data_IF_361943124063
#
_entry.id   IF_361943124063
#
_cell.length_a   1.000
_cell.length_b   1.000
_cell.length_c   1.000
_cell.angle_alpha   90.00
_cell.angle_beta   90.00
_cell.angle_gamma   90.00
#
_symmetry.space_group_name_H-M   'P 1'
#
loop_
_entity.id
_entity.type
_entity.pdbx_description
1 polymer ?
#
# COMPACT_ATOMS: atom_id res chain seq x y z
N UNK A 1 29.73 -9.11 15.08
CA UNK A 1 29.56 -9.35 13.88
C UNK A 1 29.72 -11.36 13.59
N UNK A 2 28.21 -11.59 13.19
CA UNK A 2 27.82 -12.83 12.63
C UNK A 2 28.48 -13.22 11.48
N UNK A 3 29.23 -14.29 11.54
CA UNK A 3 30.04 -14.77 10.17
C UNK A 3 28.79 -15.51 9.50
N UNK A 4 28.58 -14.59 7.91
CA UNK A 4 27.50 -14.93 6.80
C UNK A 4 27.31 -16.63 6.82
N UNK A 5 28.36 -17.26 6.69
CA UNK A 5 28.54 -18.57 6.80
C UNK A 5 27.59 -19.74 7.68
N UNK A 6 27.67 -18.68 9.10
CA UNK A 6 26.99 -19.15 10.16
C UNK A 6 25.25 -18.84 9.77
N UNK A 7 25.08 -17.72 9.41
CA UNK A 7 23.79 -17.84 9.48
C UNK A 7 23.48 -18.42 8.02
N UNK A 8 24.60 -18.67 6.84
CA UNK A 8 23.06 -19.92 6.12
C UNK A 8 23.11 -20.94 6.67
N UNK A 9 24.12 -21.79 7.54
CA UNK A 9 24.63 -22.96 8.21
C UNK A 9 23.21 -23.39 9.22
N UNK A 10 22.89 -22.12 9.96
CA UNK A 10 21.47 -21.71 10.52
C UNK A 10 20.25 -21.98 9.76
N UNK A 11 20.15 -21.45 8.81
CA UNK A 11 18.97 -21.57 7.77
C UNK A 11 18.79 -22.44 7.18
N UNK A 12 19.94 -23.12 6.49
CA UNK A 12 20.07 -24.83 6.05
C UNK A 12 19.22 -25.51 7.32
N UNK A 13 19.76 -25.83 8.49
CA UNK A 13 19.58 -25.91 9.78
C UNK A 13 17.94 -26.28 9.57
N UNK A 14 17.25 -25.06 9.58
CA UNK A 14 16.24 -24.47 10.35
C UNK A 14 15.21 -25.37 9.01
N UNK A 15 15.76 -25.23 7.56
CA UNK A 15 14.58 -25.63 6.77
C UNK A 15 14.84 -27.19 6.76
N UNK A 16 16.31 -27.92 7.18
CA UNK A 16 15.72 -29.16 7.58
C UNK A 16 15.06 -29.73 8.64
N UNK A 17 15.01 -29.17 9.49
CA UNK A 17 13.99 -29.28 10.66
C UNK A 17 12.68 -29.30 10.56
N UNK A 18 12.02 -28.19 9.55
CA UNK A 18 11.08 -28.12 9.12
C UNK A 18 10.41 -29.49 8.22
N UNK A 19 11.50 -29.85 7.14
CA UNK A 19 10.82 -30.91 6.32
C UNK A 19 10.81 -32.14 6.77
N UNK A 20 11.75 -32.34 8.46
CA UNK A 20 11.41 -33.78 8.97
C UNK A 20 10.19 -33.51 9.83
N UNK A 21 9.65 -32.93 9.96
CA UNK A 21 8.74 -32.43 11.36
C UNK A 21 7.13 -32.81 10.91
N UNK A 22 6.50 -33.92 11.39
CA UNK A 22 5.66 -34.21 11.11
C UNK A 22 4.07 -34.10 11.80
N UNK A 23 4.79 -33.56 13.16
CA UNK A 23 3.61 -32.83 13.75
C UNK A 23 3.07 -31.39 13.67
N UNK A 24 1.48 -31.48 13.45
CA UNK A 24 1.39 -30.05 13.23
C UNK A 24 1.78 -28.72 14.09
N UNK A 25 1.49 -28.90 15.57
CA UNK A 25 2.34 -27.79 16.49
C UNK A 25 3.35 -27.63 16.40
N UNK A 26 4.35 -28.88 16.40
CA UNK A 26 5.71 -28.77 15.97
C UNK A 26 6.26 -28.02 14.60
N UNK A 27 5.21 -28.12 13.64
CA UNK A 27 5.55 -27.70 11.91
C UNK A 27 4.80 -25.76 12.66
N UNK A 28 4.30 -25.51 12.92
CA UNK A 28 4.11 -24.27 13.33
C UNK A 28 5.23 -23.23 13.58
N UNK A 29 5.98 -24.09 15.48
CA UNK A 29 7.06 -23.40 15.97
C UNK A 29 7.80 -23.60 14.82
N UNK A 30 8.05 -24.36 14.04
CA UNK A 30 9.29 -24.42 13.19
C UNK A 30 9.13 -23.62 11.89
N UNK A 31 7.87 -23.25 11.95
CA UNK A 31 7.73 -22.31 10.89
C UNK A 31 7.77 -20.57 11.05
N UNK A 32 7.45 -20.60 12.47
CA UNK A 32 7.83 -19.42 13.42
C UNK A 32 9.16 -18.94 13.64
N UNK A 33 9.81 -20.08 14.12
CA UNK A 33 11.27 -20.04 14.23
C UNK A 33 12.00 -19.24 12.72
N UNK A 34 11.63 -20.19 11.87
CA UNK A 34 12.42 -19.88 10.54
C UNK A 34 11.72 -18.25 10.11
N UNK A 35 10.63 -18.04 10.10
CA UNK A 35 10.12 -16.88 9.43
C UNK A 35 11.10 -15.51 11.13
N UNK A 36 10.96 -15.72 12.49
CA UNK A 36 12.19 -15.10 12.59
C UNK A 36 13.15 -14.69 12.17
N UNK A 37 13.97 -16.08 12.13
CA UNK A 37 15.50 -15.74 11.28
C UNK A 37 15.78 -15.39 10.04
N UNK A 38 14.26 -15.20 9.08
CA UNK A 38 14.67 -14.70 7.87
C UNK A 38 14.40 -13.13 7.81
N UNK A 39 13.57 -12.83 8.90
CA UNK A 39 13.39 -11.31 9.08
C UNK A 39 14.41 -10.49 9.92
N UNK A 40 15.03 -11.38 10.45
CA UNK A 40 16.59 -10.98 11.45
C UNK A 40 17.89 -10.88 10.03
N UNK A 41 17.63 -12.05 9.39
CA UNK A 41 18.64 -12.33 8.26
C UNK A 41 17.95 -11.93 6.63
N UNK A 42 17.54 -10.98 6.06
CA UNK A 42 16.84 -11.15 5.14
C UNK A 42 18.18 -11.76 3.81
N UNK A 43 18.87 -11.65 3.79
CA UNK A 43 19.69 -12.01 2.95
C UNK A 43 20.08 -13.56 2.66
N UNK A 44 19.79 -14.35 3.85
CA UNK A 44 19.65 -15.59 4.07
C UNK A 44 18.34 -16.58 3.15
N UNK A 45 17.40 -15.66 2.79
CA UNK A 45 16.30 -16.25 2.30
C UNK A 45 16.52 -16.79 0.70
N UNK A 46 17.72 -16.56 0.32
CA UNK A 46 18.25 -17.31 -1.16
C UNK A 46 18.71 -18.67 -1.28
N UNK A 47 18.85 -18.89 0.23
CA UNK A 47 19.38 -20.12 0.74
C UNK A 47 18.60 -20.84 1.20
N UNK A 48 17.63 -20.32 1.80
CA UNK A 48 16.13 -21.20 2.54
C UNK A 48 15.39 -21.69 1.23
N UNK A 49 15.38 -20.89 0.04
CA UNK A 49 14.70 -20.72 -1.43
C UNK A 49 15.57 -22.54 -2.21
N UNK A 50 16.95 -22.19 -1.93
CA UNK A 50 18.03 -23.51 -2.45
C UNK A 50 17.78 -24.50 -1.95
N UNK A 51 17.48 -24.59 -0.49
CA UNK A 51 17.45 -26.07 0.27
C UNK A 51 15.48 -26.55 0.26
N UNK A 52 14.58 -25.79 -0.77
CA UNK A 52 13.86 -26.15 -1.56
C UNK A 52 12.39 -25.87 0.03
N UNK A 53 12.46 -24.56 0.42
CA UNK A 53 11.51 -24.53 1.57
C UNK A 53 10.39 -23.75 1.09
N UNK A 54 9.90 -23.71 -0.74
CA UNK A 54 8.81 -22.99 -1.37
C UNK A 54 7.64 -24.82 -1.08
N UNK A 55 8.40 -25.75 -1.80
CA UNK A 55 7.67 -26.87 -1.77
C UNK A 55 7.44 -27.57 -0.88
N UNK A 56 7.91 -27.10 0.40
CA UNK A 56 7.90 -28.09 2.16
C UNK A 56 6.78 -26.71 2.33
N UNK A 57 6.61 -25.43 2.43
CA UNK A 57 5.41 -24.93 2.88
C UNK A 57 4.17 -25.22 2.08
N UNK A 58 4.49 -24.81 0.64
CA UNK A 58 3.02 -25.32 0.27
C UNK A 58 2.48 -26.26 0.52
N UNK A 59 3.13 -27.24 0.52
CA UNK A 59 2.39 -28.98 1.74
C UNK A 59 1.83 -28.50 2.84
N UNK A 60 2.70 -28.04 3.36
CA UNK A 60 2.04 -27.64 4.70
C UNK A 60 1.28 -26.69 4.69
N UNK A 61 0.95 -26.00 3.71
CA UNK A 61 -0.60 -25.10 3.53
C UNK A 61 -1.48 -25.71 3.32
N UNK A 62 -1.68 -27.34 2.77
CA UNK A 62 -2.76 -28.29 2.59
C UNK A 62 -3.21 -28.34 4.03
N UNK A 63 -2.68 -28.63 4.93
CA UNK A 63 -3.29 -28.93 6.39
C UNK A 63 -4.56 -28.38 6.71
N UNK A 64 -5.37 -28.87 7.12
CA UNK A 64 -6.92 -28.07 7.69
C UNK A 64 -6.41 -27.99 9.27
N UNK A 65 -5.30 -26.79 9.49
CA UNK A 65 -4.93 -26.49 10.31
C UNK A 65 -4.47 -24.78 9.78
N UNK A 66 -5.54 -23.97 10.32
CA UNK A 66 -5.84 -22.17 9.89
C UNK A 66 -4.71 -21.49 10.89
N UNK A 67 -3.95 -22.16 11.85
CA UNK A 67 -2.92 -21.20 12.72
C UNK A 67 -1.32 -21.69 11.76
N UNK A 68 -1.41 -22.97 11.79
CA UNK A 68 -0.15 -23.61 10.14
C UNK A 68 -0.41 -22.65 9.34
N UNK A 69 -1.35 -22.78 8.46
CA UNK A 69 -1.84 -22.05 7.26
C UNK A 69 -1.67 -20.42 7.11
N UNK A 70 -1.96 -19.92 8.19
CA UNK A 70 -1.31 -18.39 8.74
C UNK A 70 0.37 -18.25 9.14
N UNK A 71 0.59 -19.30 9.40
CA UNK A 71 2.14 -19.04 9.39
C UNK A 71 3.06 -19.66 8.24
N UNK A 72 2.29 -20.21 7.32
CA UNK A 72 2.96 -20.63 6.37
C UNK A 72 2.72 -19.42 5.27
N UNK A 73 1.43 -18.88 5.18
CA UNK A 73 1.11 -17.67 4.01
C UNK A 73 2.00 -16.44 4.49
N UNK A 74 2.73 -16.08 5.52
CA UNK A 74 3.55 -15.13 6.30
C UNK A 74 4.76 -15.76 5.76
N UNK A 75 5.34 -16.74 5.89
CA UNK A 75 6.82 -17.31 5.42
C UNK A 75 6.48 -17.20 4.12
N UNK A 76 5.85 -17.30 3.56
CA UNK A 76 5.32 -17.12 1.49
C UNK A 76 5.71 -16.05 1.29
N UNK A 77 5.42 -15.17 1.80
CA UNK A 77 4.97 -13.84 1.48
C UNK A 77 6.37 -13.48 1.48
N UNK A 78 7.38 -13.85 2.98
CA UNK A 78 8.46 -12.79 3.43
C UNK A 78 9.57 -13.19 2.52
N UNK A 79 9.35 -14.67 1.93
CA UNK A 79 10.51 -15.09 0.95
C UNK A 79 9.76 -14.52 -0.59
N UNK A 80 9.05 -14.12 -0.42
CA UNK A 80 8.52 -13.28 -1.84
C UNK A 80 7.84 -14.49 -2.94
N UNK A 81 7.43 -15.32 -2.21
CA UNK A 81 6.42 -16.24 -3.22
C UNK A 81 5.12 -15.34 -3.30
N UNK A 82 4.47 -15.07 -4.03
CA UNK A 82 3.21 -14.73 -5.00
C UNK A 82 2.77 -15.89 -5.50
N UNK A 83 1.31 -15.98 -4.98
CA UNK A 83 0.10 -16.97 -5.67
C UNK A 83 -0.51 -16.35 -6.91
N UNK A 84 -1.29 -17.27 -7.41
CA UNK A 84 -1.08 -16.22 -8.61
C UNK A 84 -2.83 -15.43 -8.24
N UNK A 85 -2.86 -13.89 -8.92
CA UNK A 85 -3.93 -13.16 -8.98
C UNK A 85 -5.20 -13.52 -9.14
N UNK A 86 -6.26 -13.19 -8.36
CA UNK A 86 -7.79 -14.04 -8.16
C UNK A 86 -8.48 -13.66 -9.73
N UNK A 87 -8.60 -12.36 -10.45
CA UNK A 87 -8.81 -12.46 -11.86
C UNK A 87 -7.91 -12.85 -12.90
N UNK A 88 -8.30 -12.78 -14.26
CA UNK A 88 -7.78 -13.12 -15.27
C UNK A 88 -6.44 -12.05 -15.49
N UNK A 89 -6.42 -11.31 -15.03
CA UNK A 89 -5.17 -10.24 -14.80
C UNK A 89 -4.93 -9.70 -13.47
N UNK A 90 -3.99 -8.77 -13.22
CA UNK A 90 -3.67 -8.04 -11.77
C UNK A 90 -4.79 -6.83 -11.88
N UNK A 91 -5.61 -6.85 -10.60
CA UNK A 91 -6.49 -5.82 -9.96
C UNK A 91 -5.62 -5.28 -9.11
N UNK A 92 -5.73 -3.62 -9.76
CA UNK A 92 -4.60 -3.17 -8.80
C UNK A 92 -5.92 -1.44 -8.14
N UNK A 93 -5.57 -1.42 -7.20
CA UNK A 93 -6.58 0.36 -6.60
C UNK A 93 -5.26 1.12 -5.97
N UNK A 94 -5.13 2.36 -6.42
CA UNK A 94 -4.41 3.34 -6.27
C UNK A 94 -5.22 4.19 -5.75
N UNK A 95 -4.80 4.84 -4.03
CA UNK A 95 -5.48 5.96 -3.43
C UNK A 95 -4.46 7.17 -3.70
N UNK A 96 -4.96 8.38 -3.49
CA UNK A 96 -3.82 9.69 -4.08
C UNK A 96 -4.07 10.00 -2.63
N UNK A 97 -2.82 10.75 -2.06
CA UNK A 97 -3.01 11.81 -1.07
C UNK A 97 -3.65 13.25 -0.80
N UNK A 98 -3.91 13.64 0.24
CA UNK A 98 -5.11 14.51 -0.07
C UNK A 98 -5.61 15.43 1.34
N UNK A 99 -5.45 14.76 2.58
CA UNK A 99 -5.68 15.33 3.74
C UNK A 99 -7.03 14.86 3.98
N UNK A 100 -8.07 15.17 4.60
CA UNK A 100 -9.36 14.74 4.56
C UNK A 100 -10.21 14.67 3.29
N UNK A 101 -10.09 15.09 2.78
CA UNK A 101 -10.63 15.10 0.96
C UNK A 101 -10.24 13.81 0.56
N UNK A 102 -9.92 12.53 1.58
CA UNK A 102 -9.66 11.17 1.29
C UNK A 102 -11.20 10.15 0.96
N UNK A 103 -12.43 11.06 1.64
CA UNK A 103 -13.60 11.10 1.50
C UNK A 103 -14.40 10.72 0.53
N UNK A 104 -13.23 11.74 -0.58
CA UNK A 104 -13.88 11.70 -1.97
C UNK A 104 -13.46 10.26 -3.08
N UNK A 105 -12.43 9.80 -2.08
CA UNK A 105 -12.22 8.32 -2.83
C UNK A 105 -13.04 7.44 -2.35
N UNK A 106 -13.24 7.62 -1.02
CA UNK A 106 -14.63 6.60 -0.39
C UNK A 106 -15.53 6.47 -1.11
N UNK A 107 -16.36 7.73 -1.36
CA UNK A 107 -17.53 7.75 -2.41
C UNK A 107 -17.42 6.77 -3.17
N UNK A 108 -16.31 6.82 -4.35
CA UNK A 108 -15.73 5.88 -5.70
C UNK A 108 -16.29 4.24 -5.04
N UNK A 109 -15.39 4.40 -3.88
CA UNK A 109 -15.44 2.55 -3.81
C UNK A 109 -16.82 2.10 -2.73
N UNK A 110 -17.37 3.33 -2.08
CA UNK A 110 -19.14 2.99 -1.65
C UNK A 110 -19.41 2.31 -3.17
N UNK A 111 -19.66 3.06 -4.40
CA UNK A 111 -20.35 2.73 -5.52
C UNK A 111 -19.72 1.41 -6.12
N UNK A 112 -18.40 1.52 -5.69
CA UNK A 112 -17.64 0.15 -6.58
C UNK A 112 -18.33 -1.37 -6.06
N UNK A 113 -18.78 -1.11 -4.81
CA UNK A 113 -18.86 -2.19 -3.89
C UNK A 113 -20.96 -2.53 -3.62
N UNK A 114 -21.27 -1.62 -4.86
CA UNK A 114 -22.93 -1.75 -4.52
C UNK A 114 -22.55 -2.43 -5.58
N UNK A 115 -21.85 -1.83 -7.09
CA UNK A 115 -22.12 -2.32 -8.38
C UNK A 115 -21.29 -4.02 -8.22
N UNK A 116 -20.33 -4.00 -7.74
CA UNK A 116 -20.30 -4.80 -7.79
C UNK A 116 -20.41 -6.25 -6.41
N UNK A 117 -20.89 -5.71 -6.05
CA UNK A 117 -21.48 -6.64 -4.73
C UNK A 117 -20.11 -7.39 -3.51
N UNK A 118 -19.44 -6.95 -3.72
CA UNK A 118 -17.89 -7.25 -3.03
C UNK A 118 -17.02 -6.47 -2.29
N UNK A 119 -16.81 -6.65 -1.54
CA UNK A 119 -15.84 -5.75 -0.11
C UNK A 119 -14.38 -5.50 -1.13
N UNK A 120 -13.91 -4.08 -0.97
CA UNK A 120 -12.76 -3.73 -1.49
C UNK A 120 -11.26 -4.54 -1.42
N UNK A 121 -11.37 -5.66 -0.48
CA UNK A 121 -10.29 -6.49 -0.31
C UNK A 121 -10.29 -7.39 -0.75
N UNK A 122 -11.41 -7.90 -2.04
CA UNK A 122 -12.07 -8.96 -2.59
C UNK A 122 -11.56 -8.79 -3.91
N UNK A 123 -11.76 -7.41 -4.42
CA UNK A 123 -12.27 -6.61 -5.99
C UNK A 123 -10.40 -6.19 -6.60
N UNK A 124 -9.90 -6.38 -5.41
CA UNK A 124 -8.56 -6.03 -5.62
C UNK A 124 -7.52 -7.25 -5.38
N UNK A 125 -6.18 -7.06 -5.72
CA UNK A 125 -4.94 -8.38 -5.71
C UNK A 125 -3.77 -7.37 -5.21
N UNK A 126 -3.54 -5.86 -5.81
CA UNK A 126 -3.30 -5.26 -5.11
C UNK A 126 -3.58 -3.55 -4.84
N UNK A 127 -3.23 -3.34 -3.30
CA UNK A 127 -3.96 -1.70 -3.09
C UNK A 127 -2.42 -1.03 -2.85
N UNK A 128 -2.93 -0.09 -3.01
CA UNK A 128 -1.23 0.95 -2.73
C UNK A 128 -1.67 2.27 -2.57
N UNK A 129 -1.28 3.35 -1.31
CA UNK A 129 -1.56 4.58 -0.98
C UNK A 129 -0.73 5.38 -0.37
N UNK A 130 -0.80 7.01 -0.60
CA UNK A 130 0.26 7.95 0.27
C UNK A 130 -0.87 8.51 0.83
N UNK A 131 -0.25 8.92 2.07
CA UNK A 131 -0.36 9.89 3.19
C UNK A 131 -1.98 9.11 3.63
N UNK A 132 -3.17 10.19 3.32
CA UNK A 132 -4.18 9.87 3.79
C UNK A 132 -4.85 8.08 2.81
N UNK A 133 -4.31 8.20 1.43
CA UNK A 133 -4.53 6.92 0.62
C UNK A 133 -4.27 6.02 1.30
N UNK A 134 -2.72 6.04 2.01
CA UNK A 134 -2.07 4.47 2.89
C UNK A 134 -3.07 4.19 3.85
N UNK A 135 -3.72 5.32 5.05
CA UNK A 135 -4.62 5.06 6.01
C UNK A 135 -5.49 4.28 5.60
N UNK A 136 -6.75 4.82 4.18
CA UNK A 136 -7.48 4.03 3.51
C UNK A 136 -6.91 2.92 3.04
N UNK A 137 -5.86 2.39 2.51
CA UNK A 137 -5.17 1.28 2.05
C UNK A 137 -5.25 -0.12 3.08
N UNK A 138 -4.83 0.92 4.33
CA UNK A 138 -4.30 -0.30 5.41
C UNK A 138 -6.09 -0.72 6.08
N UNK A 139 -6.50 0.48 6.34
CA UNK A 139 -8.23 0.28 6.74
C UNK A 139 -9.07 -0.62 5.84
N UNK A 140 -9.32 -0.80 4.61
CA UNK A 140 -9.66 -1.33 3.57
C UNK A 140 -9.41 -3.03 3.36
N UNK A 141 -7.75 -2.66 2.57
CA UNK A 141 -6.83 -3.97 2.35
C UNK A 141 -6.63 -4.86 3.79
N UNK A 142 -5.85 -4.30 4.69
CA UNK A 142 -5.31 -4.96 5.79
C UNK A 142 -6.60 -5.64 6.75
N UNK A 143 -7.07 -4.39 7.51
CA UNK A 143 -8.27 -4.88 8.37
C UNK A 143 -9.63 -5.14 7.62
N UNK A 144 -9.51 -5.20 6.65
CA UNK A 144 -11.17 -5.60 5.98
C UNK A 144 -12.48 -4.67 6.83
N UNK A 145 -12.24 -3.48 6.96
CA UNK A 145 -12.98 -2.46 7.61
C UNK A 145 -13.90 -2.66 6.69
N UNK A 146 -15.66 -2.28 6.73
CA UNK A 146 -16.51 -1.73 6.03
C UNK A 146 -16.45 -0.94 5.83
N UNK A 147 -16.68 -0.18 4.47
CA UNK A 147 -16.77 1.56 4.76
C UNK A 147 -17.74 2.39 5.10
N UNK A 148 -18.68 2.07 5.80
CA UNK A 148 -19.48 2.69 6.20
C UNK A 148 -18.47 3.21 7.61
N UNK A 149 -17.95 2.17 8.65
CA UNK A 149 -17.16 2.10 9.86
C UNK A 149 -15.83 2.86 9.44
N UNK A 150 -15.53 2.46 8.07
CA UNK A 150 -14.28 3.40 8.16
C UNK A 150 -14.51 4.79 7.88
N UNK A 151 -15.12 5.22 7.16
CA UNK A 151 -16.11 6.55 6.96
C UNK A 151 -16.04 7.33 8.16
N UNK A 152 -16.72 6.90 9.50
CA UNK A 152 -16.88 7.15 10.54
C UNK A 152 -15.79 7.66 11.56
N UNK A 153 -14.48 5.84 11.26
CA UNK A 153 -13.56 6.08 11.65
C UNK A 153 -11.96 7.45 11.03
N UNK A 154 -12.66 7.61 9.99
CA UNK A 154 -12.13 8.68 9.30
C UNK A 154 -12.31 9.82 9.83
N UNK A 155 -13.80 10.44 9.78
CA UNK A 155 -14.33 11.51 10.58
C UNK A 155 -13.40 11.81 11.64
N UNK A 156 -13.68 10.73 12.76
CA UNK A 156 -13.34 10.87 13.82
C UNK A 156 -11.35 11.29 14.17
N UNK A 157 -10.50 10.13 13.31
CA UNK A 157 -9.40 10.35 12.99
C UNK A 157 -9.53 12.08 12.63
N UNK A 158 -9.83 12.73 11.66
CA UNK A 158 -9.67 13.83 11.10
C UNK A 158 -10.47 14.74 11.95
N UNK A 159 -11.00 14.64 13.05
CA UNK A 159 -11.34 14.86 14.44
C UNK A 159 -10.37 15.80 14.77
N UNK A 160 -9.83 14.19 15.38
CA UNK A 160 -9.03 14.32 16.65
C UNK A 160 -7.44 14.66 16.49
N UNK A 161 -7.27 14.41 14.70
CA UNK A 161 -5.69 15.15 14.45
C UNK A 161 -5.59 16.51 14.56
N UNK A 162 -7.04 17.09 13.69
CA UNK A 162 -6.90 18.28 13.69
C UNK A 162 -7.41 19.41 14.20
N UNK A 163 -7.66 18.79 15.58
CA UNK A 163 -7.87 19.60 16.99
C UNK A 163 -6.83 20.50 17.57
N UNK A 164 -7.34 21.82 16.94
CA UNK A 164 -6.36 22.99 17.91
C UNK A 164 -5.98 23.25 19.07
N UNK A 165 -4.82 23.48 18.95
CA UNK A 165 -4.93 24.12 20.24
C UNK A 165 -3.99 25.49 19.52
N UNK A 166 -4.70 26.56 19.40
CA UNK A 166 -4.54 28.01 18.49
C UNK A 166 -3.26 28.57 18.93
N UNK A 167 -2.95 28.62 20.08
CA UNK A 167 -1.69 28.99 21.16
C UNK A 167 -0.25 28.21 21.17
N UNK A 168 -0.65 27.40 20.73
CA UNK A 168 0.57 26.04 20.56
C UNK A 168 1.00 26.20 19.17
N UNK A 169 0.22 26.59 18.09
CA UNK A 169 0.47 26.69 16.57
C UNK A 169 1.82 27.37 16.35
N UNK A 170 1.65 28.64 16.94
CA UNK A 170 2.40 30.21 17.11
C UNK A 170 3.37 30.01 16.98
N UNK A 171 3.55 29.53 18.92
CA UNK A 171 4.79 29.30 19.76
C UNK A 171 5.43 28.21 19.10
N UNK A 172 5.01 26.72 18.63
CA UNK A 172 6.04 25.81 18.21
C UNK A 172 6.58 26.37 16.92
N UNK A 173 5.97 27.01 15.92
CA UNK A 173 6.43 27.19 14.50
C UNK A 173 7.97 27.91 14.41
N UNK A 174 8.60 28.35 15.65
CA UNK A 174 9.57 29.53 15.42
C UNK A 174 10.72 27.96 16.07
N UNK A 175 10.29 27.30 16.27
CA UNK A 175 11.17 25.89 16.72
C UNK A 175 11.35 24.77 16.01
N UNK A 176 9.87 24.70 15.50
CA UNK A 176 9.59 22.92 15.07
C UNK A 176 8.29 23.22 13.85
N UNK A 177 9.10 22.52 12.70
CA UNK A 177 8.53 23.35 11.86
C UNK A 177 7.38 22.40 11.26
N UNK A 178 5.96 21.95 12.40
CA UNK A 178 5.14 21.68 12.14
C UNK A 178 4.15 21.88 12.61
N UNK A 179 3.00 22.33 11.97
CA UNK A 179 1.76 22.85 13.06
C UNK A 179 0.80 21.77 13.87
N UNK A 180 0.66 20.76 13.35
CA UNK A 180 0.30 19.69 14.15
C UNK A 180 1.00 18.97 14.95
N UNK A 181 0.37 18.33 16.46
CA UNK A 181 1.30 17.52 17.37
C UNK A 181 1.39 15.98 16.81
N UNK A 182 2.92 15.91 16.35
CA UNK A 182 3.00 14.64 15.77
C UNK A 182 2.91 13.69 16.90
N UNK A 183 3.23 14.19 18.25
CA UNK A 183 2.60 12.80 19.24
C UNK A 183 1.72 12.35 19.55
N UNK A 184 1.16 13.14 19.53
CA UNK A 184 -0.44 12.84 19.16
C UNK A 184 -1.13 11.92 17.97
N UNK A 185 -0.20 12.03 17.39
CA UNK A 185 -0.95 11.39 15.88
C UNK A 185 -0.36 10.16 16.14
N UNK A 186 1.15 10.16 16.33
CA UNK A 186 1.79 8.58 16.48
C UNK A 186 1.26 7.64 17.90
N UNK A 187 1.01 8.28 18.71
CA UNK A 187 -0.19 7.51 19.97
C UNK A 187 -1.97 7.35 19.25
N UNK A 188 -2.00 8.11 18.83
CA UNK A 188 -3.61 7.18 17.71
C UNK A 188 -3.48 6.20 16.87
N UNK A 189 -2.17 6.30 16.13
CA UNK A 189 -1.37 5.54 15.11
C UNK A 189 -1.40 4.36 16.24
N UNK A 190 -0.37 3.93 16.84
CA UNK A 190 -0.33 3.21 17.81
C UNK A 190 -1.38 2.24 18.44
N UNK A 191 -2.16 3.21 18.79
CA UNK A 191 -3.49 2.35 19.38
C UNK A 191 -4.65 1.69 18.35
N UNK A 192 -4.59 2.28 17.57
CA UNK A 192 -5.68 1.89 16.16
C UNK A 192 -4.98 0.93 15.50
N UNK A 193 -3.61 0.99 14.83
CA UNK A 193 -2.58 -0.29 14.30
C UNK A 193 -2.52 -0.98 14.74
N UNK A 194 -2.00 -0.88 16.08
CA UNK A 194 -1.23 -1.85 16.58
C UNK A 194 0.27 -1.97 16.59
N UNK A 195 0.77 -2.93 17.24
CA UNK A 195 2.38 -3.58 17.12
C UNK A 195 2.52 -4.41 15.80
N UNK A 196 1.99 -4.80 15.34
CA UNK A 196 2.04 -6.00 13.93
C UNK A 196 2.67 -5.61 12.92
N UNK A 197 3.78 -6.29 12.67
CA UNK A 197 4.66 -5.95 11.62
C UNK A 197 3.96 -5.81 10.09
N UNK A 198 4.34 -5.41 9.01
CA UNK A 198 3.74 -5.35 7.90
C UNK A 198 3.20 -6.76 7.25
N UNK A 199 4.61 -7.44 7.35
CA UNK A 199 4.48 -8.76 6.65
C UNK A 199 3.83 -9.54 7.60
N UNK A 200 3.17 -9.34 9.17
CA UNK A 200 2.49 -10.28 10.05
C UNK A 200 0.80 -10.57 9.22
N UNK A 201 0.69 -9.38 8.52
CA UNK A 201 -0.70 -9.27 7.71
C UNK A 201 -1.05 -10.22 6.44
N UNK A 202 0.32 -10.93 6.17
CA UNK A 202 -0.24 -11.86 4.99
C UNK A 202 -0.62 -12.94 6.10
N UNK A 203 -0.70 -12.98 7.00
CA UNK A 203 -1.41 -14.59 7.75
C UNK A 203 -2.55 -14.81 7.54
N UNK A 204 -3.22 -13.28 7.13
CA UNK A 204 -4.70 -13.64 6.63
C UNK A 204 -5.05 -13.84 6.04
N UNK A 205 -6.07 -15.09 5.83
CA UNK A 205 -6.67 -15.40 4.07
C UNK A 205 -7.40 -14.53 3.27
N UNK A 206 -6.87 -14.55 1.79
CA UNK A 206 -7.33 -13.37 1.30
C UNK A 206 -6.81 -11.93 1.11
N UNK A 207 -5.93 -11.61 2.21
CA UNK A 207 -5.60 -10.24 2.23
C UNK A 207 -4.63 -10.20 0.80
N UNK A 208 -4.85 -8.81 0.28
CA UNK A 208 -4.53 -8.16 -0.41
C UNK A 208 -2.81 -7.78 -0.65
N UNK A 209 -2.11 -7.74 -1.39
CA UNK A 209 -1.01 -6.77 -1.16
C UNK A 209 -1.41 -5.24 -1.18
N UNK A 210 -0.70 -5.25 -0.05
CA UNK A 210 -0.70 -3.50 0.70
C UNK A 210 0.73 -2.73 0.04
N UNK A 211 0.31 -1.61 0.13
CA UNK A 211 1.44 -0.79 -0.11
C UNK A 211 1.01 0.70 0.69
N UNK A 212 2.44 1.28 1.26
CA UNK A 212 2.35 2.59 2.10
C UNK A 212 3.62 3.36 1.12
N UNK A 213 3.27 4.25 0.56
CA UNK A 213 4.81 5.10 -0.09
C UNK A 213 5.04 6.24 0.54
N UNK A 214 5.91 6.64 1.21
CA UNK A 214 6.65 7.87 1.92
C UNK A 214 7.95 8.26 0.87
N UNK A 215 8.35 9.39 1.53
CA UNK A 215 9.42 9.97 0.24
C UNK A 215 10.88 10.19 1.80
N UNK A 216 12.07 9.99 1.13
CA UNK A 216 13.23 9.55 1.92
C UNK A 216 14.14 10.96 1.47
N UNK A 217 14.02 12.07 2.64
CA UNK A 217 14.48 13.32 2.08
C UNK A 217 16.33 13.53 2.56
N UNK A 218 16.77 12.61 3.35
CA UNK A 218 18.16 12.71 4.55
C UNK A 218 19.23 11.69 3.02
N UNK A 219 19.11 11.56 1.76
CA UNK A 219 19.65 10.39 0.94
C UNK A 219 20.61 11.07 -0.09
N UNK A 220 20.31 12.20 -0.08
CA UNK A 220 20.92 12.95 -1.19
C UNK A 220 19.50 13.55 -2.19
N UNK A 221 20.65 14.55 -3.38
CA UNK A 221 19.26 14.28 -4.49
C UNK A 221 19.53 13.12 -5.39
N UNK A 222 18.70 13.03 -6.31
CA UNK A 222 17.38 13.40 -6.02
C UNK A 222 16.45 12.67 -5.29
N UNK A 223 15.13 13.03 -4.11
CA UNK A 223 14.79 12.18 -3.45
C UNK A 223 14.09 10.81 -3.61
N UNK A 224 14.11 9.74 -2.64
CA UNK A 224 13.52 8.29 -2.95
C UNK A 224 12.34 8.19 -2.06
N UNK A 225 11.65 7.64 -3.01
CA UNK A 225 10.70 6.84 -2.69
C UNK A 225 10.58 5.64 -1.65
N UNK A 226 10.02 5.53 -0.44
CA UNK A 226 9.95 4.01 0.06
C UNK A 226 8.66 3.36 0.32
N UNK A 227 8.60 2.12 -0.01
CA UNK A 227 7.49 1.48 0.03
C UNK A 227 7.37 0.55 1.56
N UNK A 228 6.48 0.79 1.78
CA UNK A 228 6.28 -0.02 3.01
C UNK A 228 4.99 -1.10 2.34
N UNK A 229 5.31 -2.52 2.34
CA UNK A 229 4.60 -3.03 1.96
C UNK A 229 4.53 -4.24 2.86
N UNK A 230 3.19 -5.24 2.39
CA UNK A 230 2.97 -6.93 3.90
C UNK A 230 3.71 -7.73 2.42
N UNK A 231 4.30 -7.45 1.66
CA UNK A 231 5.08 -8.68 0.74
C UNK A 231 6.40 -8.24 0.69
N UNK A 232 7.08 -9.46 0.34
CA UNK A 232 8.49 -9.07 -0.50
C UNK A 232 8.67 -9.18 -2.04
N UNK A 233 9.63 -9.61 -2.54
CA UNK A 233 10.33 -9.63 -3.74
C UNK A 233 10.86 -11.10 -3.86
N UNK A 234 10.84 -11.88 -4.70
CA UNK A 234 11.58 -13.28 -4.97
C UNK A 234 13.33 -13.04 -4.83
N UNK A 235 13.55 -13.14 -3.96
CA UNK A 235 15.33 -13.33 -4.29
C UNK A 235 15.28 -13.27 -5.40
N UNK A 236 16.39 -12.29 -5.96
CA UNK A 236 16.72 -12.06 -7.21
C UNK A 236 15.81 -10.64 -8.46
N UNK A 237 14.87 -10.04 -7.62
CA UNK A 237 14.18 -9.43 -8.42
C UNK A 237 14.54 -7.84 -7.85
N UNK A 238 14.51 -7.12 -8.01
CA UNK A 238 14.96 -5.86 -7.62
C UNK A 238 13.77 -4.82 -8.32
N UNK A 239 13.71 -4.48 -6.97
CA UNK A 239 12.35 -3.07 -7.27
C UNK A 239 13.43 -1.76 -7.69
N UNK A 240 12.95 -0.98 -8.43
CA UNK A 240 13.83 0.36 -8.69
C UNK A 240 13.60 1.53 -7.31
N UNK A 241 11.84 0.77 -6.23
CA UNK A 241 11.70 1.46 -5.52
C UNK A 241 12.48 0.72 -4.04
N UNK A 242 12.97 1.28 -3.12
CA UNK A 242 13.64 1.28 -1.82
C UNK A 242 11.92 0.40 -1.05
N UNK A 243 12.70 0.01 0.07
CA UNK A 243 11.31 -0.72 0.66
C UNK A 243 11.73 -1.84 1.57
N UNK A 244 10.34 -2.53 2.59
CA UNK A 244 10.62 -3.25 3.22
C UNK A 244 9.72 -3.50 4.04
N UNK A 245 9.23 -4.97 4.47
CA UNK A 245 7.82 -5.31 5.00
C UNK A 245 8.11 -5.58 6.67
N UNK A 246 9.34 -5.11 7.13
CA UNK A 246 9.60 -5.37 8.67
C UNK A 246 9.02 -4.26 9.59
N UNK A 247 8.47 -3.40 9.30
CA UNK A 247 8.07 -2.02 9.78
C UNK A 247 6.73 -2.56 10.21
N UNK A 248 6.25 -1.60 11.35
CA UNK A 248 5.00 -1.60 11.98
C UNK A 248 4.29 -0.90 11.39
N UNK A 249 2.88 -1.49 11.19
CA UNK A 249 2.05 -0.59 10.45
C UNK A 249 1.69 0.63 10.59
N UNK A 250 1.64 1.17 12.11
CA UNK A 250 1.81 2.65 12.62
C UNK A 250 2.68 3.44 11.87
N UNK A 251 4.01 2.82 11.79
CA UNK A 251 5.31 3.12 11.09
C UNK A 251 5.49 4.09 9.90
N UNK A 252 4.58 2.74 8.96
CA UNK A 252 4.46 3.08 7.70
C UNK A 252 3.64 4.16 7.45
N UNK A 253 2.21 4.30 8.31
CA UNK A 253 1.54 5.20 7.80
C UNK A 253 2.36 7.04 8.48
N UNK A 254 2.73 6.80 9.81
CA UNK A 254 3.39 7.82 10.33
C UNK A 254 4.63 8.86 9.61
N UNK A 255 5.04 7.86 8.43
CA UNK A 255 6.32 8.39 7.51
C UNK A 255 5.24 8.66 6.14
N UNK A 256 4.34 8.10 5.90
CA UNK A 256 3.84 8.48 4.88
C UNK A 256 2.89 9.42 4.42
N UNK A 257 2.07 10.14 5.80
CA UNK A 257 1.32 10.94 6.15
C UNK A 257 2.28 12.02 6.65
N UNK A 258 3.62 12.70 6.50
CA UNK A 258 4.79 13.37 7.64
C UNK A 258 4.38 14.94 5.89
N UNK A 259 3.35 15.03 6.21
CA UNK A 259 2.94 16.11 4.96
C UNK A 259 3.89 17.74 5.08
N UNK A 260 4.29 18.40 4.81
CA UNK A 260 5.57 19.22 4.69
C UNK A 260 4.39 20.53 5.29
N UNK A 261 5.17 21.07 6.79
CA UNK A 261 4.28 21.98 7.33
C UNK A 261 3.05 21.94 8.01
N UNK A 262 2.75 20.59 8.40
CA UNK A 262 1.41 19.99 8.85
C UNK A 262 1.98 19.20 10.05
N UNK A 263 3.03 18.07 9.47
CA UNK A 263 3.67 17.29 10.73
C UNK A 263 5.63 17.14 10.15
N UNK A 264 6.07 16.83 11.49
CA UNK A 264 7.01 16.57 11.66
C UNK A 264 7.27 15.55 10.81
N UNK A 265 8.61 16.09 9.94
CA UNK A 265 9.33 14.44 10.05
C UNK A 265 9.57 13.11 10.79
N UNK A 266 9.51 11.88 10.07
CA UNK A 266 9.41 11.10 10.73
C UNK A 266 11.08 10.27 10.58
N UNK A 267 12.12 10.13 11.53
CA UNK A 267 13.29 9.33 11.66
C UNK A 267 12.77 7.49 12.18
N UNK A 268 12.92 7.04 11.08
CA UNK A 268 12.95 5.65 10.65
C UNK A 268 14.71 4.93 10.73
N UNK A 269 15.21 4.36 11.61
CA UNK A 269 16.71 3.81 11.52
C UNK A 269 17.26 5.08 11.47
N UNK A 270 17.88 5.16 10.18
CA UNK A 270 18.73 6.21 9.38
C UNK A 270 18.38 6.92 8.10
N UNK A 271 16.64 6.81 8.47
CA UNK A 271 16.32 7.55 7.50
C UNK A 271 15.02 8.33 7.83
N UNK A 272 14.95 9.37 6.96
CA UNK A 272 14.30 10.55 7.53
C UNK A 272 12.95 10.89 6.40
N UNK A 273 11.91 10.44 6.67
CA UNK A 273 10.58 9.95 5.86
C UNK A 273 9.78 11.88 6.16
N UNK A 274 9.28 11.89 5.26
CA UNK A 274 8.29 12.86 5.00
C UNK A 274 7.30 12.01 4.04
N UNK A 275 5.90 12.92 3.47
CA UNK A 275 4.88 12.31 3.17
C UNK A 275 4.85 11.70 1.69
N UNK A 276 4.86 11.11 1.40
CA UNK A 276 4.60 10.72 0.07
C UNK A 276 4.75 11.27 -1.25
N UNK A 277 3.67 12.33 -0.89
CA UNK A 277 2.31 13.15 -1.97
C UNK A 277 4.21 14.19 -2.61
N UNK A 278 4.87 14.26 -1.63
CA UNK A 278 6.59 15.32 -2.21
C UNK A 278 6.35 14.82 -3.49
N UNK A 279 6.43 13.55 -3.55
CA UNK A 279 7.04 13.25 -4.74
C UNK A 279 6.35 12.18 -5.61
N UNK A 280 5.42 11.30 -4.56
CA UNK A 280 4.80 10.33 -5.79
C UNK A 280 3.17 10.33 -5.35
N UNK A 281 2.61 11.60 -5.36
CA UNK A 281 0.88 12.12 -4.79
C UNK A 281 0.10 10.53 -5.70
N UNK A 282 -0.35 10.36 -6.81
CA UNK A 282 -0.45 9.68 -7.48
C UNK A 282 0.34 8.10 -7.37
N UNK A 283 0.20 7.07 -7.06
CA UNK A 283 1.09 5.92 -6.53
C UNK A 283 0.91 4.89 -7.50
N UNK A 284 0.34 5.65 -8.77
CA UNK A 284 -0.34 4.22 -9.76
C UNK A 284 0.34 3.73 -10.32
N UNK A 285 1.82 4.56 -10.71
CA UNK A 285 2.90 4.23 -11.90
C UNK A 285 3.68 3.30 -10.61
N UNK A 286 3.76 3.64 -9.27
CA UNK A 286 4.95 2.59 -8.91
C UNK A 286 4.10 1.52 -8.24
N UNK A 287 2.66 1.84 -8.73
CA UNK A 287 1.51 0.34 -8.11
C UNK A 287 1.67 -1.06 -9.29
N UNK A 288 1.71 -0.17 -10.18
CA UNK A 288 2.41 -1.12 -11.61
C UNK A 288 3.66 -1.70 -11.88
N UNK A 289 4.46 -0.71 -11.73
CA UNK A 289 5.98 -1.32 -11.06
C UNK A 289 6.23 -2.43 -10.45
N UNK A 290 5.57 -2.25 -8.87
CA UNK A 290 5.71 -3.14 -8.30
C UNK A 290 4.57 -4.51 -8.34
N UNK A 291 3.62 -4.51 -9.24
CA UNK A 291 2.99 -5.99 -9.73
C UNK A 291 4.01 -6.51 -10.79
N UNK A 292 4.21 -5.44 -11.37
CA UNK A 292 5.11 -6.29 -12.52
C UNK A 292 6.79 -7.29 -11.41
N UNK A 293 6.79 -6.64 -10.51
CA UNK A 293 7.92 -7.33 -9.96
C UNK A 293 7.25 -8.74 -9.32
N UNK A 294 5.95 -8.88 -8.96
CA UNK A 294 5.43 -9.69 -8.20
C UNK A 294 4.81 -10.59 -8.68
N UNK A 295 4.68 -10.01 -10.29
CA UNK A 295 3.66 -11.05 -11.14
C UNK A 295 3.79 -10.41 -12.65
N UNK A 296 5.34 -11.06 -13.01
CA UNK A 296 6.38 -10.28 -13.83
C UNK A 296 5.33 -10.80 -15.45
N UNK A 297 4.67 -12.04 -15.28
CA UNK A 297 4.39 -12.42 -16.77
C UNK A 297 2.68 -12.33 -16.64
N UNK A 298 1.84 -11.72 -15.91
CA UNK A 298 0.70 -11.43 -16.25
C UNK A 298 -0.06 -10.15 -16.37
N UNK A 299 -0.82 -9.80 -16.90
CA UNK A 299 -1.38 -8.12 -17.65
C UNK A 299 -2.08 -8.02 -16.71
N UNK A 300 -2.06 -6.52 -16.81
CA UNK A 300 -3.03 -6.00 -15.61
C UNK A 300 -4.35 -6.12 -16.26
N UNK A 301 -5.50 -6.64 -15.57
CA UNK A 301 -7.26 -6.33 -15.71
C UNK A 301 -7.24 -4.84 -15.26
N UNK A 302 -7.11 -4.79 -14.21
CA UNK A 302 -8.13 -3.42 -14.21
C UNK A 302 -6.99 -2.30 -13.22
N UNK A 303 -6.89 -1.36 -13.30
CA UNK A 303 -6.14 -0.31 -12.15
C UNK A 303 -6.92 1.02 -12.19
N UNK A 304 -7.73 0.96 -10.72
CA UNK A 304 -8.33 2.10 -10.81
C UNK A 304 -7.85 2.76 -9.55
N UNK A 305 -7.57 4.39 -10.00
CA UNK A 305 -6.56 5.03 -9.92
C UNK A 305 -8.04 6.30 -9.13
N UNK A 306 -7.74 6.80 -7.90
CA UNK A 306 -8.71 7.48 -6.88
C UNK A 306 -7.56 8.88 -6.17
N UNK A 307 -8.50 9.77 -7.01
CA UNK A 307 -7.49 11.14 -6.84
C UNK A 307 -8.71 11.21 -5.55
N UNK A 308 -8.08 12.44 -4.55
CA UNK A 308 -9.12 13.25 -3.47
C UNK A 308 -9.55 14.23 -3.67
N UNK A 309 -9.67 14.54 -5.14
CA UNK A 309 -10.42 15.83 -5.85
C UNK A 309 -9.17 17.04 -6.43
N UNK A 310 -9.27 17.52 -6.93
CA UNK A 310 -8.73 18.85 -7.82
C UNK A 310 -9.53 19.99 -8.01
N UNK A 311 -8.89 21.08 -7.76
CA UNK A 311 -9.46 22.30 -7.73
C UNK A 311 -8.64 23.00 -8.63
N UNK A 312 -9.04 23.56 -9.98
CA UNK A 312 -8.00 24.34 -11.04
C UNK A 312 -8.49 26.22 -10.52
N UNK A 313 -7.36 26.72 -9.77
CA UNK A 313 -7.16 28.11 -9.52
C UNK A 313 -8.11 28.92 -10.56
N UNK A 314 -8.55 30.08 -10.46
CA UNK A 314 -8.72 31.49 -11.51
C UNK A 314 -7.55 31.78 -11.48
N UNK A 315 -6.99 31.74 -13.23
CA UNK A 315 -5.80 32.22 -13.53
C UNK A 315 -5.67 33.98 -13.15
N UNK A 316 -4.86 33.87 -12.57
CA UNK A 316 -4.39 35.26 -11.80
C UNK A 316 -3.20 35.95 -12.57
N UNK A 317 -4.44 36.89 -13.52
CA UNK A 317 -3.26 37.45 -14.17
C UNK A 317 -2.44 38.83 -14.10
N UNK A 318 -2.23 38.70 -12.75
CA UNK A 318 -1.71 39.97 -12.26
C UNK A 318 -0.14 39.41 -11.77
N UNK A 319 0.52 40.46 -12.48
CA UNK A 319 1.92 40.65 -12.56
C UNK A 319 2.88 40.91 -11.39
N UNK A 320 2.67 40.47 -10.30
CA UNK A 320 2.90 40.89 -8.69
C UNK A 320 4.16 39.91 -8.09
N UNK A 321 4.79 40.09 -7.23
CA UNK A 321 5.81 39.05 -6.89
C UNK A 321 5.07 38.19 -6.00
N UNK A 322 5.14 36.97 -5.63
CA UNK A 322 5.02 36.28 -4.86
C UNK A 322 5.71 36.04 -3.51
N UNK A 323 5.14 35.84 -2.70
CA UNK A 323 5.57 35.51 -1.05
C UNK A 323 6.45 34.22 -1.24
N UNK A 324 7.55 34.22 -0.29
CA UNK A 324 7.63 33.00 0.32
C UNK A 324 7.03 31.72 0.41
N UNK A 325 6.53 32.17 0.98
CA UNK A 325 5.24 31.23 1.39
C UNK A 325 4.19 30.46 -0.13
N UNK A 326 4.27 31.65 -0.58
CA UNK A 326 3.23 31.31 -1.89
C UNK A 326 4.04 30.36 -2.85
N UNK A 327 5.24 30.91 -2.72
CA UNK A 327 6.44 30.38 -3.31
C UNK A 327 6.81 28.87 -3.44
N UNK A 328 7.13 28.32 -1.77
CA UNK A 328 6.86 27.31 -1.08
C UNK A 328 5.37 26.54 -1.68
N UNK A 329 4.46 26.95 -0.98
CA UNK A 329 2.90 26.28 -2.01
C UNK A 329 3.05 25.70 -2.86
N UNK A 330 3.26 26.61 -3.74
CA UNK A 330 3.44 26.60 -5.57
C UNK A 330 4.14 25.23 -5.90
N UNK A 331 5.33 25.01 -4.99
CA UNK A 331 6.46 23.70 -5.55
C UNK A 331 5.58 22.99 -4.73
N UNK A 332 5.13 22.85 -3.40
CA UNK A 332 4.48 21.67 -2.95
C UNK A 332 3.49 21.05 -3.41
N UNK A 333 2.30 22.18 -4.21
CA UNK A 333 1.43 22.14 -5.09
C UNK A 333 1.73 21.47 -6.66
N UNK A 334 2.65 21.66 -6.54
CA UNK A 334 3.51 20.79 -8.33
C UNK A 334 4.21 19.78 -8.06
N UNK A 335 4.55 19.74 -7.04
CA UNK A 335 5.26 18.13 -6.78
C UNK A 335 4.38 17.06 -6.15
N UNK A 336 3.06 18.20 -5.52
CA UNK A 336 1.80 16.89 -5.61
C UNK A 336 0.66 16.50 -6.85
N UNK A 337 0.96 17.05 -7.79
CA UNK A 337 -0.08 16.88 -9.18
C UNK A 337 0.21 15.51 -9.46
N UNK A 338 -1.16 15.00 -9.69
CA UNK A 338 -1.43 13.76 -9.82
C UNK A 338 -1.22 13.61 -11.17
N UNK A 339 -1.91 14.60 -12.32
CA UNK A 339 -2.46 14.77 -13.62
C UNK A 339 -1.07 13.95 -14.64
N UNK A 340 -0.16 14.68 -14.11
CA UNK A 340 1.11 13.96 -15.35
C UNK A 340 1.49 12.52 -15.56
N UNK A 341 1.28 11.90 -14.41
CA UNK A 341 1.26 10.69 -13.97
C UNK A 341 -0.35 9.92 -14.64
N UNK A 342 -1.29 10.90 -14.16
CA UNK A 342 -2.44 10.55 -15.24
C UNK A 342 -2.33 10.13 -16.72
N UNK A 343 -1.84 11.56 -16.94
CA UNK A 343 -1.55 11.53 -18.61
C UNK A 343 -0.65 10.74 -19.13
N UNK A 344 0.30 10.28 -18.45
CA UNK A 344 0.96 8.95 -18.86
C UNK A 344 0.71 7.91 -18.52
N UNK A 345 0.04 7.48 -18.06
CA UNK A 345 -0.97 6.16 -17.97
C UNK A 345 -1.77 6.12 -18.95
N UNK A 346 -2.47 6.84 -19.13
CA UNK A 346 -3.61 7.03 -20.27
C UNK A 346 -2.72 6.49 -21.41
N UNK A 347 -2.25 7.09 -21.93
CA UNK A 347 -1.38 7.12 -23.00
C UNK A 347 -0.87 6.11 -23.30
N UNK A 348 0.00 5.35 -22.22
CA UNK A 348 0.70 4.10 -22.02
C UNK A 348 0.34 2.60 -21.85
N UNK A 349 -1.11 2.72 -21.10
CA UNK A 349 -1.85 1.41 -20.75
C UNK A 349 -2.84 1.05 -21.48
N UNK A 350 -3.22 -0.77 -21.84
CA UNK A 350 -4.02 -0.56 -23.43
C UNK A 350 -5.72 0.01 -23.04
N UNK A 351 -6.44 0.41 -23.63
CA UNK A 351 -8.09 0.47 -23.68
C UNK A 351 -8.49 -0.34 -22.28
N UNK A 352 -9.43 0.47 -21.95
CA UNK A 352 -10.18 -0.58 -20.84
C UNK A 352 -8.80 -1.25 -19.49
N UNK A 353 -7.78 -0.94 -19.41
CA UNK A 353 -7.02 -1.13 -17.94
C UNK A 353 -7.20 -0.14 -17.17
N UNK A 354 -6.81 1.50 -17.51
CA UNK A 354 -7.23 2.43 -16.45
C UNK A 354 -8.11 3.08 -16.21
N UNK A 355 -8.40 3.45 -15.13
CA UNK A 355 -9.57 4.76 -14.79
C UNK A 355 -9.33 5.25 -13.88
N UNK A 356 -8.91 6.35 -13.89
CA UNK A 356 -8.72 7.53 -13.16
C UNK A 356 -10.39 8.33 -12.71
N UNK A 357 -10.55 8.32 -11.33
CA UNK A 357 -11.54 9.08 -10.30
C UNK A 357 -10.82 10.34 -10.31
N UNK A 358 -10.79 11.15 -10.31
CA UNK A 358 -10.40 12.74 -9.52
C UNK A 358 -11.37 14.03 -9.94
N UNK A 359 -12.58 13.93 -9.17
CA UNK A 359 -13.39 14.92 -9.44
C UNK A 359 -12.94 16.56 -9.52
N UNK A 360 -13.66 16.93 -10.35
CA UNK A 360 -13.10 18.85 -10.04
C UNK A 360 -14.10 19.15 -8.91
N UNK A 361 -13.24 19.84 -7.67
CA UNK A 361 -14.30 20.04 -6.87
C UNK A 361 -14.80 21.99 -6.94
N UNK A 362 -15.64 22.17 -6.56
CA UNK A 362 -16.18 23.36 -7.08
C UNK A 362 -15.54 24.79 -5.93
N UNK A 363 -15.05 24.57 -4.71
CA UNK A 363 -14.04 25.07 -3.86
C UNK A 363 -12.78 24.74 -3.32
N UNK A 364 -11.57 25.28 -3.24
CA UNK A 364 -10.73 25.17 -2.91
C UNK A 364 -10.52 24.94 -1.18
N UNK A 365 -10.80 23.26 -0.77
CA UNK A 365 -10.83 22.90 0.14
C UNK A 365 -9.41 22.46 1.24
N UNK A 366 -9.11 23.14 1.98
CA UNK A 366 -7.76 22.84 2.29
C UNK A 366 -7.57 21.33 2.98
N UNK A 367 -6.16 20.84 3.22
CA UNK A 367 -6.41 19.17 3.14
C UNK A 367 -5.86 18.90 5.05
N UNK A 368 -6.35 20.02 5.59
CA UNK A 368 -6.58 20.02 7.04
C UNK A 368 -8.11 20.28 7.30
N UNK A 369 -9.00 20.13 6.58
CA UNK A 369 -9.95 21.02 6.73
C UNK A 369 -11.00 20.25 7.90
N UNK A 370 -11.67 20.38 8.59
CA UNK A 370 -12.29 19.63 9.53
C UNK A 370 -14.04 20.13 9.97
N UNK A 371 -14.66 20.79 9.31
CA UNK A 371 -15.95 21.44 9.56
C UNK A 371 -16.65 20.23 8.55
N UNK A 372 -17.64 20.27 9.36
CA UNK A 372 -18.72 18.84 8.95
C UNK A 372 -19.45 19.68 7.26
N UNK A 373 -19.62 20.59 7.45
CA UNK A 373 -20.63 21.24 6.26
C UNK A 373 -19.44 21.29 4.92
N UNK A 374 -17.99 21.66 5.31
CA UNK A 374 -17.06 21.44 4.05
C UNK A 374 -16.91 19.78 3.76
N UNK A 375 -16.85 19.45 4.61
CA UNK A 375 -16.73 17.67 4.43
C UNK A 375 -17.79 16.98 3.91
N UNK A 376 -19.22 17.46 3.98
CA UNK A 376 -20.18 17.14 3.37
C UNK A 376 -20.59 18.05 2.40
N UNK A 377 -19.98 18.72 2.08
CA UNK A 377 -19.85 19.48 0.44
C UNK A 377 -19.06 18.30 -0.42
N UNK A 378 -17.64 17.88 0.26
CA UNK A 378 -16.62 17.54 -0.47
C UNK A 378 -17.85 15.96 -1.17
N UNK A 379 -17.77 15.57 -0.28
CA UNK A 379 -19.02 14.11 -0.25
C UNK A 379 -19.79 14.53 -1.59
N UNK A 380 -20.56 15.89 -1.45
CA UNK A 380 -21.62 15.51 -2.40
C UNK A 380 -21.28 16.11 -3.41
N UNK A 381 -19.67 16.82 -3.87
CA UNK A 381 -19.55 16.75 -5.24
C UNK A 381 -18.86 15.80 -5.43
N UNK A 382 -18.77 14.58 -4.85
CA UNK A 382 -17.72 13.16 -5.29
C UNK A 382 -18.78 12.42 -5.43
N UNK A 383 -20.66 12.60 -5.32
CA UNK A 383 -21.57 11.81 -5.39
C UNK A 383 -21.93 12.56 -7.00
N UNK A 384 -21.90 13.24 -6.94
CA UNK A 384 -22.49 14.85 -8.49
C UNK A 384 -21.41 13.41 -9.47
N UNK A 385 -20.15 14.25 -9.36
CA UNK A 385 -18.77 13.63 -10.53
C UNK A 385 -19.47 12.03 -10.63
N UNK A 386 -19.85 11.22 -9.78
CA UNK A 386 -19.99 9.78 -9.78
C UNK A 386 -21.27 9.59 -11.07
N UNK A 387 -22.67 10.31 -10.29
CA UNK A 387 -23.76 10.20 -11.67
C UNK A 387 -23.54 10.51 -12.76
N UNK A 388 -22.74 11.41 -13.38
CA UNK A 388 -21.71 12.14 -14.48
C UNK A 388 -21.14 11.24 -15.14
N UNK A 389 -20.01 10.33 -14.43
CA UNK A 389 -19.48 9.03 -15.01
C UNK A 389 -19.82 7.94 -14.26
N UNK A 390 -21.14 7.90 -14.23
CA UNK A 390 -21.99 6.21 -14.17
C UNK A 390 -21.42 5.48 -15.25
N UNK A 391 -21.54 5.89 -16.05
CA UNK A 391 -20.82 4.89 -18.00
C UNK A 391 -19.45 4.02 -17.14
N UNK A 392 -18.40 5.06 -16.88
CA UNK A 392 -16.87 4.76 -16.60
C UNK A 392 -17.02 3.87 -15.28
N UNK A 393 -17.58 4.17 -14.70
CA UNK A 393 -17.86 3.39 -13.15
C UNK A 393 -18.73 2.06 -13.33
N UNK A 394 -19.75 1.65 -14.05
CA UNK A 394 -20.46 0.35 -14.31
C UNK A 394 -19.26 -0.12 -15.16
N UNK A 395 -18.62 0.12 -16.02
CA UNK A 395 -17.70 -0.52 -17.02
C UNK A 395 -15.98 -1.03 -15.90
N UNK A 396 -15.83 -0.26 -15.37
CA UNK A 396 -14.64 -0.71 -14.42
C UNK A 396 -15.51 -1.80 -13.32
N UNK A 397 -16.30 -1.27 -13.22
CA UNK A 397 -16.61 -2.69 -11.72
C UNK A 397 -16.90 -3.80 -12.83
N UNK A 398 -17.56 -3.73 -13.73
CA UNK A 398 -17.59 -4.90 -15.10
C UNK A 398 -16.22 -5.52 -15.60
N UNK A 399 -15.22 -4.81 -15.26
CA UNK A 399 -13.88 -5.62 -15.75
C UNK A 399 -13.88 -5.82 -14.72
N UNK A 400 -13.54 -5.59 -13.33
CA UNK A 400 -13.02 -6.36 -11.98
C UNK A 400 -13.59 -7.01 -11.79
N UNK A 401 -14.89 -7.94 -12.49
CA UNK A 401 -15.22 -8.86 -11.92
C UNK A 401 -15.29 -9.99 -12.98
N UNK A 402 -15.19 -9.73 -13.75
CA UNK A 402 -14.53 -10.74 -14.56
C UNK A 402 -13.79 -11.93 -14.36
N UNK A 403 -13.71 -13.18 -14.34
CA UNK A 403 -13.13 -14.14 -13.60
C UNK A 403 -12.69 -14.82 -14.58
N UNK A 404 -11.49 -15.50 -14.23
CA UNK A 404 -10.41 -16.61 -14.80
C UNK A 404 -11.27 -17.58 -15.68
N UNK A 405 -10.87 -17.73 -17.37
CA UNK A 405 -11.16 -18.73 -17.76
C UNK A 405 -10.90 -20.03 -17.27
N UNK A 406 -11.45 -21.12 -17.38
CA UNK A 406 -10.81 -22.58 -17.33
C UNK A 406 -9.96 -23.28 -17.24
N UNK A 407 -9.22 -22.88 -19.04
CA UNK A 407 -7.71 -23.23 -19.28
C UNK A 407 -7.02 -22.43 -17.86
N UNK A 408 -7.41 -21.07 -17.76
CA UNK A 408 -6.66 -20.04 -17.25
C UNK A 408 -6.46 -20.60 -15.38
N UNK A 409 -7.36 -20.93 -14.68
CA UNK A 409 -7.67 -21.61 -13.43
C UNK A 409 -6.38 -22.89 -13.40
N UNK A 410 -6.99 -24.23 -14.78
CA UNK A 410 -6.11 -25.44 -14.57
C UNK A 410 -4.55 -24.81 -15.47
N UNK A 411 -4.27 -24.17 -15.54
CA UNK A 411 -2.70 -23.38 -15.49
C UNK A 411 -1.96 -22.88 -14.46
N UNK A 412 -3.18 -22.62 -13.37
CA UNK A 412 -2.58 -21.87 -11.87
C UNK A 412 -2.37 -23.23 -11.29
N UNK A 413 -3.64 -24.16 -11.43
CA UNK A 413 -3.40 -25.07 -10.54
C UNK A 413 -2.19 -26.30 -11.24
N UNK A 414 -1.99 -26.71 -12.17
CA UNK A 414 -0.65 -26.87 -13.09
C UNK A 414 0.17 -26.41 -12.18
N UNK A 415 0.85 -25.37 -12.14
CA UNK A 415 1.81 -24.13 -11.97
C UNK A 415 2.06 -24.69 -10.25
N UNK A 416 0.92 -24.22 -10.04
CA UNK A 416 1.17 -24.80 -7.93
C UNK A 416 1.24 -26.40 -7.94
N UNK A 417 0.86 -27.76 -8.76
CA UNK A 417 1.64 -28.83 -8.50
C UNK A 417 2.77 -28.65 -8.83
N UNK A 418 3.39 -27.91 -9.72
CA UNK A 418 4.74 -27.55 -10.01
C UNK A 418 6.08 -27.36 -8.83
N UNK A 419 5.09 -26.36 -8.53
CA UNK A 419 5.57 -25.34 -7.41
C UNK A 419 5.59 -26.14 -5.71
N UNK A 420 5.09 -26.95 -6.06
CA UNK A 420 4.83 -27.69 -4.46
C UNK A 420 5.53 -29.61 -4.70
N UNK A 421 6.11 -29.87 -6.09
CA UNK A 421 6.26 -31.15 -5.89
C UNK A 421 7.90 -30.90 -6.87
N UNK A 422 8.29 -30.14 -7.35
CA UNK A 422 9.18 -29.98 -8.18
C UNK A 422 10.15 -28.80 -8.39
N UNK A 423 9.35 -27.78 -7.74
CA UNK A 423 9.75 -26.67 -6.91
C UNK A 423 10.23 -25.43 -7.98
N UNK A 424 10.46 -24.37 -7.77
CA UNK A 424 11.01 -23.01 -8.89
C UNK A 424 11.96 -24.33 -9.34
N UNK A 425 12.35 -23.68 -10.77
CA UNK A 425 13.25 -23.82 -11.69
C UNK A 425 14.13 -22.44 -11.07
N UNK A 426 15.20 -22.51 -10.74
CA UNK A 426 16.17 -21.80 -10.81
C UNK A 426 17.25 -21.79 -11.75
N UNK A 427 15.86 -21.16 -12.65
CA UNK A 427 16.58 -20.14 -13.82
C UNK A 427 17.18 -19.02 -13.21
N UNK A 428 18.64 -18.68 -13.04
CA UNK A 428 19.26 -17.79 -12.77
C UNK A 428 19.90 -16.68 -14.11
N UNK A 429 18.47 -15.95 -14.52
CA UNK A 429 19.03 -15.11 -15.48
C UNK A 429 18.31 -13.58 -14.89
N UNK A 430 18.72 -13.07 -13.92
CA UNK A 430 18.46 -11.22 -13.77
C UNK A 430 20.14 -11.24 -12.94
#
# INVERSE_FOLDING_TARGET
IIARVSIDNRTRALVQALRRSTNPRVCINRVEELTYHLLEFPESRGVAIKEKLIPCLLRLRQANDESLQAAVRETLALIGYTDPVKGWGIRVLTIDGGGTRGLVALQTLRKLEELTGKPVHQLFDYICGVSTGAILAFMLGLFHIPLDDCEELYHKLGSDVFKQNVIVGTVKMGWNHAFYDSDIWEKMLKEKMGSNLMIETARKSKCPKVAAVSTIVNRGTPLKAFVFRNYNHFPGVKSHYIGGCQYKLWQAIRASSAAPGYFQEYVLGSDLHQDGGLLLNNPSALAVHECKCLWPNVPLQCLISLGTGRYESEVKTNVTHTSLKAKLTNVINSATDTEEVHTMLDALLPPDTYFRFNPLMNEDIPLDESRKEKLSQLQTDGIRYLERNEEKLRKAAKILTQEKSALQRLQDWIRLKADMYEGLPFLSKL
#
